data_IF_632359516155
#
_entry.id   IF_632359516155
#
_cell.length_a   1.000
_cell.length_b   1.000
_cell.length_c   1.000
_cell.angle_alpha   90.00
_cell.angle_beta   90.00
_cell.angle_gamma   90.00
#
_symmetry.space_group_name_H-M   'P 1'
#
loop_
_entity.id
_entity.type
_entity.pdbx_description
1 polymer ?
#
# COMPACT_ATOMS: atom_id res chain seq x y z
N UNK A 1 2.02 35.68 -32.14
CA UNK A 1 1.78 36.69 -31.38
C UNK A 1 0.94 37.96 -31.41
N UNK A 2 -0.14 37.57 -30.79
CA UNK A 2 -1.65 38.53 -31.33
C UNK A 2 -1.69 39.01 -29.88
N UNK A 3 -0.87 40.11 -29.33
CA UNK A 3 -1.30 41.23 -28.66
C UNK A 3 -2.94 41.59 -28.05
N UNK A 4 -3.61 40.57 -26.92
CA UNK A 4 -4.33 41.06 -26.23
C UNK A 4 -4.48 42.03 -25.06
N UNK A 5 -4.36 43.38 -25.28
CA UNK A 5 -4.32 44.42 -23.85
C UNK A 5 -3.11 43.98 -23.36
N UNK A 6 -2.13 44.06 -24.02
CA UNK A 6 -0.72 44.48 -22.78
C UNK A 6 -0.30 43.37 -21.91
N UNK A 7 -1.08 42.31 -21.83
CA UNK A 7 -0.33 41.79 -20.70
C UNK A 7 -0.18 39.87 -21.70
N UNK A 8 1.02 39.38 -20.98
CA UNK A 8 1.29 38.00 -21.84
C UNK A 8 0.01 36.42 -21.77
N UNK A 9 -0.61 36.37 -22.94
CA UNK A 9 -1.22 35.25 -22.53
C UNK A 9 -0.67 33.77 -23.29
N UNK A 10 -0.92 32.88 -22.29
CA UNK A 10 -0.64 31.32 -22.85
C UNK A 10 -1.64 31.15 -23.74
N UNK A 11 -1.44 30.27 -25.01
CA UNK A 11 -2.57 29.79 -25.88
C UNK A 11 -2.40 28.16 -26.21
N UNK A 12 -2.72 26.76 -25.87
CA UNK A 12 -2.59 25.71 -25.85
C UNK A 12 -3.46 25.41 -27.21
N UNK A 13 -2.94 24.37 -27.81
CA UNK A 13 -3.52 23.64 -29.09
C UNK A 13 -3.48 22.40 -28.90
N UNK A 14 -4.27 21.44 -29.03
CA UNK A 14 -4.18 20.21 -28.25
C UNK A 14 -5.33 19.39 -29.11
N UNK A 15 -4.69 17.97 -29.38
CA UNK A 15 -5.72 16.94 -29.76
C UNK A 15 -7.24 17.17 -28.76
N UNK A 16 -8.31 16.78 -28.91
CA UNK A 16 -9.60 16.70 -28.23
C UNK A 16 -9.72 15.14 -27.99
N UNK A 17 -8.84 14.17 -28.91
CA UNK A 17 -8.94 12.60 -28.80
C UNK A 17 -8.14 12.24 -27.81
N UNK A 18 -7.63 13.14 -27.54
CA UNK A 18 -6.21 12.68 -26.58
C UNK A 18 -6.14 13.45 -25.07
N UNK A 19 -7.08 14.50 -25.47
CA UNK A 19 -6.86 15.39 -24.00
C UNK A 19 -8.32 16.16 -23.59
N UNK A 20 -8.33 16.16 -22.31
CA UNK A 20 -9.85 17.00 -22.46
C UNK A 20 -9.25 18.35 -21.85
N UNK A 21 -10.40 19.16 -21.80
CA UNK A 21 -9.91 21.00 -20.98
C UNK A 21 -9.42 20.60 -19.80
N UNK A 22 -9.66 19.87 -18.50
CA UNK A 22 -8.84 20.07 -17.97
C UNK A 22 -7.47 19.44 -17.77
N UNK A 23 -7.50 18.40 -18.02
CA UNK A 23 -6.29 18.40 -18.54
C UNK A 23 -5.20 19.49 -19.06
N UNK A 24 -5.77 19.77 -20.34
CA UNK A 24 -5.44 21.11 -21.11
C UNK A 24 -4.62 22.43 -19.68
N UNK A 25 -6.00 22.61 -19.14
CA UNK A 25 -5.69 23.61 -18.12
C UNK A 25 -4.88 23.22 -16.61
N UNK A 26 -4.74 22.25 -16.73
CA UNK A 26 -3.65 21.67 -15.63
C UNK A 26 -2.06 21.89 -16.43
N UNK A 27 -2.20 21.36 -17.39
CA UNK A 27 -0.74 21.33 -18.24
C UNK A 27 -0.59 22.56 -18.31
N UNK A 28 -0.97 23.68 -18.68
CA UNK A 28 -1.13 25.22 -18.97
C UNK A 28 -0.56 25.92 -17.45
N UNK A 29 -1.20 25.54 -16.73
CA UNK A 29 -1.14 25.80 -15.03
C UNK A 29 0.27 25.56 -14.75
N UNK A 30 0.96 24.16 -15.01
CA UNK A 30 2.14 24.28 -15.34
C UNK A 30 3.72 24.95 -15.92
N UNK A 31 3.16 25.22 -17.19
CA UNK A 31 3.74 26.68 -17.51
C UNK A 31 3.74 27.79 -16.93
N UNK A 32 2.30 27.88 -16.56
CA UNK A 32 2.53 29.29 -15.66
C UNK A 32 3.54 29.33 -14.60
N UNK A 33 3.05 28.56 -13.57
CA UNK A 33 4.22 28.18 -12.68
C UNK A 33 5.12 28.18 -12.71
N UNK A 34 5.88 27.30 -13.81
CA UNK A 34 6.84 27.55 -14.34
C UNK A 34 7.88 28.78 -14.36
N UNK A 35 7.32 29.96 -15.44
CA UNK A 35 7.18 30.99 -16.06
C UNK A 35 7.35 31.74 -14.50
N UNK A 36 6.38 31.88 -13.55
CA UNK A 36 6.54 32.10 -13.15
C UNK A 36 8.21 32.72 -12.08
N UNK A 37 8.25 30.75 -11.40
CA UNK A 37 9.54 30.98 -10.68
C UNK A 37 10.57 31.45 -11.44
N UNK A 38 10.91 31.39 -12.75
CA UNK A 38 11.79 31.50 -13.21
C UNK A 38 12.55 33.08 -13.40
N UNK A 39 11.03 34.26 -13.47
CA UNK A 39 10.77 35.28 -13.07
C UNK A 39 11.16 35.94 -11.78
N UNK A 40 11.11 35.01 -10.75
CA UNK A 40 11.27 35.49 -9.14
C UNK A 40 12.64 35.33 -8.85
N UNK A 41 13.04 33.83 -9.30
CA UNK A 41 15.06 33.88 -9.35
C UNK A 41 15.16 32.58 -10.37
N UNK A 42 15.62 33.90 -11.44
CA UNK A 42 16.49 33.11 -12.72
C UNK A 42 17.85 32.10 -12.31
N UNK A 43 18.22 32.32 -11.34
CA UNK A 43 19.56 31.53 -11.16
C UNK A 43 19.77 30.30 -9.86
N UNK A 44 18.21 30.55 -9.71
CA UNK A 44 17.50 28.79 -8.77
C UNK A 44 17.88 27.95 -9.61
N UNK A 45 18.22 26.84 -8.57
CA UNK A 45 17.98 25.27 -8.87
C UNK A 45 17.55 25.10 -9.98
N UNK A 46 17.62 24.44 -11.28
CA UNK A 46 16.29 23.24 -11.56
C UNK A 46 15.45 22.41 -10.93
N UNK A 47 16.10 21.74 -10.22
CA UNK A 47 15.87 20.78 -9.11
C UNK A 47 15.12 21.41 -8.28
N UNK A 48 15.56 21.94 -7.91
CA UNK A 48 14.35 22.87 -7.01
C UNK A 48 13.03 23.59 -7.23
N UNK A 49 13.22 23.98 -8.59
CA UNK A 49 12.05 24.18 -9.14
C UNK A 49 10.61 23.14 -9.37
N UNK A 50 9.38 24.18 -8.49
CA UNK A 50 8.00 23.24 -8.76
C UNK A 50 7.10 23.63 -10.25
N UNK A 51 7.11 22.46 -10.70
CA UNK A 51 6.20 22.91 -12.25
C UNK A 51 4.32 22.68 -11.86
N UNK A 52 4.15 22.06 -10.09
CA UNK A 52 3.11 21.97 -9.92
C UNK A 52 2.64 22.85 -9.25
N UNK A 53 1.42 23.74 -9.65
CA UNK A 53 0.62 24.91 -8.78
C UNK A 53 0.54 24.59 -7.28
N UNK A 54 0.38 25.59 -7.04
CA UNK A 54 -0.46 24.93 -5.15
C UNK A 54 -2.17 24.00 -5.23
N UNK A 55 -2.52 24.81 -6.38
CA UNK A 55 -4.09 23.85 -6.18
C UNK A 55 -3.62 22.63 -6.75
N UNK A 56 -2.82 22.32 -7.74
CA UNK A 56 -3.05 20.92 -8.18
C UNK A 56 -2.33 20.24 -6.84
N UNK A 57 -1.59 20.22 -6.42
CA UNK A 57 -1.25 19.62 -5.07
C UNK A 57 -1.60 19.48 -4.49
N UNK A 58 -2.86 20.61 -4.01
CA UNK A 58 -3.99 20.12 -3.20
C UNK A 58 -4.87 18.87 -3.92
N UNK A 59 -5.22 19.39 -4.80
CA UNK A 59 -5.61 18.38 -5.46
C UNK A 59 -5.15 16.69 -5.22
N UNK A 60 -3.85 16.55 -5.80
CA UNK A 60 -3.15 15.41 -5.83
C UNK A 60 -2.96 15.02 -4.37
N UNK A 61 -2.91 15.54 -3.30
CA UNK A 61 -3.04 15.01 -1.80
C UNK A 61 -4.11 15.01 -1.30
N UNK A 62 -4.76 16.21 -1.28
CA UNK A 62 -6.50 15.63 -0.61
C UNK A 62 -7.77 15.37 -1.55
N UNK A 63 -7.48 15.47 -2.70
CA UNK A 63 -8.56 15.08 -3.53
C UNK A 63 -8.44 13.44 -4.25
N UNK A 64 -7.29 13.10 -4.33
CA UNK A 64 -7.02 11.67 -4.87
C UNK A 64 -6.82 10.89 -3.49
N UNK A 65 -5.91 11.16 -2.90
CA UNK A 65 -5.99 10.18 -1.43
C UNK A 65 -7.26 9.69 -0.46
N UNK A 66 -7.77 10.73 -0.76
CA UNK A 66 -9.60 10.69 0.39
C UNK A 66 -9.34 11.05 1.38
N UNK A 67 -10.67 11.15 2.31
CA UNK A 67 -9.77 11.25 3.92
C UNK A 67 -9.14 9.87 4.33
N UNK A 68 -7.97 10.50 5.56
CA UNK A 68 -7.81 9.50 6.42
C UNK A 68 -8.94 8.48 6.96
N UNK A 69 -8.50 7.36 6.67
CA UNK A 69 -9.21 6.32 7.61
C UNK A 69 -8.50 5.83 8.86
N UNK A 70 -8.96 5.81 10.16
CA UNK A 70 -8.30 5.56 11.26
C UNK A 70 -8.19 4.07 11.65
N UNK A 71 -7.26 3.73 11.27
CA UNK A 71 -7.25 2.03 11.51
C UNK A 71 -7.12 1.35 12.96
N UNK A 72 -7.45 0.24 13.35
CA UNK A 72 -6.95 -0.07 14.96
C UNK A 72 -5.78 -0.21 15.33
N UNK A 73 -5.27 0.25 16.48
CA UNK A 73 -3.47 -0.16 16.90
C UNK A 73 -3.51 -1.33 17.14
N UNK A 74 -3.88 -2.42 16.04
CA UNK A 74 -3.59 -3.81 16.81
C UNK A 74 -2.91 -4.60 14.94
N UNK A 75 -2.05 -5.19 15.92
CA UNK A 75 -1.72 -6.67 15.16
C UNK A 75 -2.39 -7.60 14.22
N UNK A 76 -2.45 -7.80 13.18
CA UNK A 76 -3.27 -8.46 12.12
C UNK A 76 -3.60 -9.77 13.17
N UNK A 77 -2.23 -10.59 13.71
CA UNK A 77 -2.95 -11.67 14.71
C UNK A 77 -3.88 -11.28 15.83
N UNK A 78 -3.86 -10.11 16.31
CA UNK A 78 -5.01 -9.58 17.41
C UNK A 78 -6.49 -9.27 16.88
N UNK A 79 -6.55 -9.18 15.52
CA UNK A 79 -7.79 -8.55 14.76
C UNK A 79 -8.11 -10.27 14.99
N UNK A 80 -7.12 -10.97 14.28
CA UNK A 80 -7.70 -12.61 14.04
C UNK A 80 -8.51 -13.09 15.56
N UNK A 81 -7.72 -12.99 15.99
CA UNK A 81 -7.66 -13.45 17.68
C UNK A 81 -9.40 -13.11 17.82
N UNK A 82 -9.62 -11.46 17.87
CA UNK A 82 -10.96 -11.31 18.16
C UNK A 82 -12.17 -11.69 17.19
N UNK A 83 -11.71 -11.75 16.08
CA UNK A 83 -12.75 -12.58 15.32
C UNK A 83 -13.23 -14.62 15.78
N UNK A 84 -11.78 -14.83 16.19
CA UNK A 84 -11.97 -16.25 16.92
C UNK A 84 -12.99 -16.08 18.08
N UNK A 85 -13.01 -14.84 19.04
CA UNK A 85 -13.75 -14.70 20.32
C UNK A 85 -15.21 -14.90 19.70
N UNK A 86 -15.08 -13.95 18.68
CA UNK A 86 -16.69 -13.17 18.30
C UNK A 86 -17.52 -14.25 17.36
N UNK A 87 -16.72 -15.47 16.51
CA UNK A 87 -17.05 -16.52 15.96
C UNK A 87 -16.34 -18.00 15.42
N UNK A 88 -16.08 -18.23 16.82
CA UNK A 88 -15.17 -19.57 17.02
C UNK A 88 -15.65 -20.97 16.13
N UNK A 89 -16.90 -21.29 16.25
CA UNK A 89 -17.25 -21.88 15.33
C UNK A 89 -17.50 -21.85 14.07
N UNK A 90 -17.95 -20.40 13.43
CA UNK A 90 -17.48 -20.16 12.08
C UNK A 90 -16.51 -20.92 11.15
N UNK A 91 -16.66 -21.48 10.10
CA UNK A 91 -15.30 -21.82 9.05
C UNK A 91 -14.30 -20.78 8.90
N UNK A 92 -13.16 -20.48 9.32
CA UNK A 92 -12.24 -19.66 8.72
C UNK A 92 -11.76 -19.86 7.62
N UNK A 93 -11.41 -20.86 7.08
CA UNK A 93 -10.61 -21.81 5.91
C UNK A 93 -11.19 -23.10 5.59
N UNK A 94 -11.15 -22.97 4.16
CA UNK A 94 -11.49 -24.15 2.75
C UNK A 94 -9.78 -24.95 2.25
N UNK A 95 -10.16 -25.82 2.43
CA UNK A 95 -8.74 -26.61 0.93
C UNK A 95 -9.19 -28.01 0.62
N UNK A 96 -9.32 -28.48 -0.54
CA UNK A 96 -9.92 -29.39 -0.97
C UNK A 96 -10.77 -30.04 -0.28
N UNK A 97 -11.55 -29.41 0.52
CA UNK A 97 -13.11 -30.23 0.60
C UNK A 97 -12.58 -29.97 2.52
N UNK A 98 -11.75 -30.14 3.24
CA UNK A 98 -10.96 -30.16 4.48
C UNK A 98 -11.35 -27.98 4.79
N UNK A 99 -12.26 -28.14 6.31
CA UNK A 99 -12.24 -26.90 6.69
C UNK A 99 -12.02 -26.64 7.97
N UNK A 100 -11.37 -25.64 8.51
CA UNK A 100 -11.01 -25.44 9.87
C UNK A 100 -11.57 -24.63 10.10
N UNK A 101 -12.60 -23.94 11.35
CA UNK A 101 -12.95 -23.11 11.91
C UNK A 101 -12.14 -22.29 12.61
N UNK A 102 -12.78 -20.62 13.14
CA UNK A 102 -11.77 -19.70 14.02
C UNK A 102 -10.98 -20.78 14.86
N UNK A 103 -11.62 -21.25 15.87
CA UNK A 103 -11.13 -21.95 16.95
C UNK A 103 -9.96 -22.77 16.61
N UNK A 104 -10.54 -23.58 15.65
CA UNK A 104 -9.34 -24.73 15.21
C UNK A 104 -8.43 -24.17 14.58
N UNK A 105 -8.68 -23.32 13.57
CA UNK A 105 -7.29 -22.42 13.19
C UNK A 105 -6.47 -21.83 14.45
N UNK A 106 -6.71 -21.40 14.82
CA UNK A 106 -6.32 -20.21 15.81
C UNK A 106 -5.63 -20.91 16.78
N UNK A 107 -6.17 -22.80 17.46
CA UNK A 107 -5.57 -23.42 17.97
C UNK A 107 -4.22 -23.96 17.68
N UNK A 108 -4.61 -24.39 16.42
CA UNK A 108 -2.92 -24.83 15.48
C UNK A 108 -1.98 -23.89 15.37
N UNK A 109 -2.25 -22.45 15.73
CA UNK A 109 -1.24 -21.63 15.33
C UNK A 109 -0.97 -21.34 16.43
N UNK A 110 -1.56 -21.13 17.69
CA UNK A 110 -0.72 -21.46 18.76
C UNK A 110 -0.40 -22.22 19.44
N UNK A 111 -0.15 -23.64 19.18
CA UNK A 111 0.42 -24.08 19.62
C UNK A 111 1.79 -24.66 18.24
N UNK A 112 1.79 -23.78 17.44
CA UNK A 112 2.84 -23.90 16.34
C UNK A 112 3.63 -22.66 16.79
N UNK A 113 2.93 -21.22 17.24
CA UNK A 113 4.28 -20.07 17.42
C UNK A 113 4.40 -20.36 18.94
N UNK A 114 4.20 -21.25 20.14
CA UNK A 114 5.27 -21.71 21.59
C UNK A 114 5.89 -22.55 20.71
N UNK A 115 5.93 -23.28 19.51
CA UNK A 115 7.01 -24.30 19.43
C UNK A 115 8.06 -23.71 18.59
N UNK A 116 7.80 -22.46 18.31
CA UNK A 116 8.69 -21.30 17.60
C UNK A 116 9.19 -20.69 18.33
N UNK A 117 8.85 -20.13 19.16
CA UNK A 117 9.56 -19.31 20.54
C UNK A 117 10.44 -20.60 21.20
N UNK A 118 9.41 -21.83 21.55
CA UNK A 118 10.61 -22.81 22.21
C UNK A 118 11.81 -23.02 21.30
N UNK A 119 12.11 -23.00 19.82
CA UNK A 119 13.10 -23.12 19.18
C UNK A 119 14.03 -21.61 18.84
N UNK A 120 13.54 -20.49 19.82
CA UNK A 120 14.56 -19.60 20.09
C UNK A 120 14.13 -18.61 19.08
N UNK A 121 12.73 -18.71 18.08
CA UNK A 121 12.69 -17.65 17.40
C UNK A 121 12.28 -16.37 18.34
N UNK A 122 13.08 -14.99 18.07
CA UNK A 122 13.20 -14.02 18.56
C UNK A 122 11.55 -12.61 17.88
N UNK A 123 11.35 -12.07 18.63
CA UNK A 123 10.82 -10.47 17.67
C UNK A 123 11.81 -10.19 16.35
N UNK A 124 10.61 -10.26 15.22
CA UNK A 124 10.81 -9.36 14.40
C UNK A 124 11.72 -10.33 13.91
N UNK A 125 12.20 -11.72 13.76
CA UNK A 125 13.32 -12.41 13.13
C UNK A 125 12.44 -13.18 11.99
N UNK A 126 13.05 -13.57 10.43
CA UNK A 126 12.30 -13.94 9.94
C UNK A 126 12.10 -15.43 9.96
N UNK A 127 10.79 -16.18 9.32
CA UNK A 127 11.31 -17.68 9.26
C UNK A 127 10.43 -17.71 7.83
N UNK A 128 11.61 -18.28 7.07
CA UNK A 128 11.25 -19.08 5.68
C UNK A 128 9.96 -20.12 5.69
N UNK A 129 9.04 -19.86 5.49
CA UNK A 129 7.72 -20.61 4.94
C UNK A 129 7.72 -21.84 4.10
N UNK A 130 8.52 -22.59 4.11
CA UNK A 130 8.61 -23.57 2.67
C UNK A 130 7.58 -25.06 3.03
N UNK A 131 6.27 -24.44 2.60
CA UNK A 131 5.09 -25.54 2.70
C UNK A 131 4.10 -25.20 1.02
N UNK A 132 3.36 -26.14 1.20
CA UNK A 132 2.44 -26.11 0.15
C UNK A 132 1.46 -25.14 0.32
N UNK A 133 1.08 -24.86 -0.39
CA UNK A 133 -0.33 -23.49 -0.06
C UNK A 133 -1.66 -24.36 0.65
N UNK A 134 -1.46 -24.93 1.87
CA UNK A 134 -2.62 -25.42 2.16
C UNK A 134 -3.61 -25.12 3.65
N UNK A 135 -3.87 -25.81 4.52
CA UNK A 135 -4.46 -24.99 5.48
C UNK A 135 -3.58 -24.80 6.78
N UNK A 136 -2.48 -25.98 6.29
CA UNK A 136 -1.01 -25.56 7.46
C UNK A 136 -0.21 -24.57 7.31
N UNK A 137 -0.31 -24.36 5.73
CA UNK A 137 0.41 -22.89 5.22
C UNK A 137 -0.15 -22.17 6.15
N UNK A 138 -1.49 -21.69 6.35
CA UNK A 138 -2.63 -21.01 6.98
C UNK A 138 -2.30 -20.50 8.88
N UNK A 139 -1.80 -21.90 9.11
CA UNK A 139 -1.38 -21.75 10.68
C UNK A 139 -0.03 -21.39 11.07
N UNK A 140 0.61 -21.58 9.77
CA UNK A 140 2.38 -21.62 10.30
C UNK A 140 2.31 -19.83 9.81
N UNK A 141 1.88 -18.79 8.53
CA UNK A 141 1.88 -17.88 8.96
C UNK A 141 1.34 -17.25 9.86
N UNK A 142 0.20 -17.64 10.27
CA UNK A 142 -0.68 -16.92 11.78
C UNK A 142 0.49 -17.48 13.18
N UNK A 143 1.07 -18.48 13.24
CA UNK A 143 1.72 -18.75 14.14
C UNK A 143 3.01 -17.83 14.09
N UNK A 144 3.91 -17.65 12.91
CA UNK A 144 5.02 -17.18 13.03
C UNK A 144 4.45 -15.50 13.96
N UNK A 145 3.99 -14.85 12.91
CA UNK A 145 3.34 -13.40 13.59
C UNK A 145 2.72 -13.45 15.07
N UNK A 146 1.86 -14.58 15.16
CA UNK A 146 1.76 -14.35 16.84
C UNK A 146 2.84 -14.74 17.48
N UNK A 147 4.16 -15.36 17.36
CA UNK A 147 5.43 -15.15 18.16
C UNK A 147 6.33 -14.20 17.78
N UNK A 148 5.80 -13.17 17.04
CA UNK A 148 6.28 -12.13 17.03
C UNK A 148 7.74 -11.23 15.68
N UNK A 149 7.34 -12.68 14.63
CA UNK A 149 8.01 -12.99 13.75
C UNK A 149 7.90 -12.35 12.61
N UNK A 150 8.66 -12.57 11.22
CA UNK A 150 8.14 -11.87 10.00
C UNK A 150 8.16 -13.58 8.82
N UNK A 151 6.30 -14.04 8.30
CA UNK A 151 7.34 -14.79 7.46
C UNK A 151 7.78 -14.36 5.72
N UNK A 152 8.59 -15.55 5.11
CA UNK A 152 9.26 -15.07 4.24
C UNK A 152 8.26 -16.35 2.88
N UNK A 153 7.65 -16.34 2.79
CA UNK A 153 7.28 -17.18 1.72
C UNK A 153 8.10 -18.10 0.65
N UNK A 154 8.50 -18.80 0.81
CA UNK A 154 9.48 -19.47 -0.26
C UNK A 154 8.16 -20.71 -1.05
N UNK A 155 8.24 -21.02 -2.45
CA UNK A 155 8.19 -21.59 -3.24
C UNK A 155 9.10 -23.29 -3.22
N UNK A 156 8.45 -24.53 -2.22
CA UNK A 156 8.95 -25.53 -2.19
C UNK A 156 9.20 -25.78 -4.12
N UNK A 157 8.35 -25.48 -5.07
CA UNK A 157 8.85 -25.98 -6.52
C UNK A 157 10.00 -25.30 -7.16
N UNK A 158 10.65 -24.05 -6.64
CA UNK A 158 11.53 -23.05 -7.15
C UNK A 158 12.74 -24.42 -7.00
N UNK A 159 13.67 -24.35 -7.91
CA UNK A 159 15.05 -25.02 -8.08
C UNK A 159 16.21 -24.20 -6.73
N UNK A 160 16.87 -25.24 -5.95
CA UNK A 160 17.91 -24.84 -5.37
C UNK A 160 18.71 -23.68 -4.96
N UNK A 161 19.08 -23.05 -6.80
CA UNK A 161 19.87 -22.65 -6.97
C UNK A 161 19.48 -21.48 -7.75
#
# INVERSE_FOLDING_TARGET
VTEDAGRPALRSRFRTDALDGDAVARIAGYHVTALRGLLDDPDAPHDTQRLLSDAEIRFQVDGLAGPPAPLPDLRFHELFEERVRRHPDRVAAVHRGRRWTYRELNQRANRLARALLARGLRREETVAAVLPRDLYWMAGVLAVLKAGGSYLPVDPDYPPD
#
